data_IF_456932990616
#
_entry.id   IF_456932990616
#
_cell.length_a   1.000
_cell.length_b   1.000
_cell.length_c   1.000
_cell.angle_alpha   90.00
_cell.angle_beta   90.00
_cell.angle_gamma   90.00
#
_symmetry.space_group_name_H-M   'P 1'
#
loop_
_entity.id
_entity.type
_entity.pdbx_description
1 polymer ?
#
# COMPACT_ATOMS: atom_id res chain seq x y z
N UNK A 1 -7.08 -16.14 -20.18
CA UNK A 1 -7.52 -14.20 -20.01
C UNK A 1 -6.21 -13.76 -19.63
N UNK A 2 -6.04 -12.80 -20.37
CA UNK A 2 -4.37 -11.73 -20.80
C UNK A 2 -4.37 -10.73 -19.57
N UNK A 3 -3.91 -10.40 -18.26
CA UNK A 3 -4.04 -9.17 -17.97
C UNK A 3 -3.56 -8.01 -18.77
N UNK A 4 -3.93 -7.38 -18.89
CA UNK A 4 -3.52 -5.73 -19.75
C UNK A 4 -2.91 -5.00 -18.75
N UNK A 5 -1.51 -4.95 -18.48
CA UNK A 5 -0.57 -4.51 -17.36
C UNK A 5 -0.60 -3.14 -18.03
N UNK A 6 -1.15 -2.70 -19.11
CA UNK A 6 -0.90 -1.47 -19.92
C UNK A 6 -1.71 -0.07 -18.92
N UNK A 7 -2.66 -0.25 -17.85
CA UNK A 7 -3.41 0.56 -17.42
C UNK A 7 -3.08 0.70 -15.88
N UNK A 8 -2.45 -0.16 -15.33
CA UNK A 8 -1.78 -0.05 -13.83
C UNK A 8 -0.13 1.01 -13.88
N UNK A 9 -0.61 2.47 -14.51
CA UNK A 9 0.67 3.07 -13.54
C UNK A 9 -0.22 3.54 -12.27
N UNK A 10 0.66 3.23 -11.35
CA UNK A 10 0.91 4.64 -10.39
C UNK A 10 0.57 5.69 -10.51
N UNK A 11 -0.33 5.97 -11.06
CA UNK A 11 0.26 7.85 -11.60
C UNK A 11 -0.27 8.44 -10.23
N UNK A 12 -0.23 9.11 -10.15
CA UNK A 12 -0.21 10.23 -8.92
C UNK A 12 -0.19 11.36 -9.97
N UNK A 13 -1.22 11.41 -10.69
CA UNK A 13 -1.47 12.13 -11.77
C UNK A 13 -2.93 12.90 -11.41
N UNK A 14 -2.30 14.46 -10.15
CA UNK A 14 -3.31 15.31 -9.81
C UNK A 14 -3.47 16.11 -10.84
N UNK A 15 -4.79 16.63 -11.10
CA UNK A 15 -5.50 17.28 -12.32
C UNK A 15 -4.95 18.44 -12.88
N UNK A 16 -4.75 18.39 -13.61
CA UNK A 16 -4.11 19.66 -14.46
C UNK A 16 -5.34 20.72 -14.06
N UNK A 17 -5.18 21.92 -13.12
CA UNK A 17 -6.03 22.85 -13.09
C UNK A 17 -5.92 23.50 -14.64
N UNK A 18 -7.18 23.69 -15.54
CA UNK A 18 -6.59 24.92 -16.55
C UNK A 18 -6.74 26.20 -16.16
N UNK A 19 -5.77 26.58 -15.88
CA UNK A 19 -5.19 28.08 -15.63
C UNK A 19 -4.64 28.94 -16.12
N UNK A 20 -4.93 30.22 -16.69
CA UNK A 20 -5.16 31.04 -17.78
C UNK A 20 -3.31 31.45 -18.42
N UNK A 21 -2.83 31.53 -19.43
CA UNK A 21 -1.26 32.21 -19.96
C UNK A 21 -1.83 33.67 -19.33
N UNK A 22 -0.88 33.99 -18.74
CA UNK A 22 -0.50 35.52 -18.88
C UNK A 22 1.06 36.03 -18.01
N UNK A 23 2.12 36.12 -19.07
CA UNK A 23 3.41 36.61 -19.04
C UNK A 23 3.35 37.50 -18.21
N UNK A 24 4.79 36.87 -17.11
CA UNK A 24 5.76 38.48 -16.96
C UNK A 24 6.78 37.90 -15.69
N UNK A 25 8.38 37.62 -15.97
CA UNK A 25 9.21 37.10 -15.44
C UNK A 25 9.26 38.23 -14.11
N UNK A 26 9.67 37.44 -13.29
CA UNK A 26 10.47 37.62 -11.90
C UNK A 26 10.87 36.08 -11.15
N UNK A 27 12.61 36.46 -11.13
CA UNK A 27 12.86 35.31 -10.71
C UNK A 27 12.87 35.53 -8.73
N UNK A 28 12.08 34.52 -8.41
CA UNK A 28 12.09 34.25 -6.88
C UNK A 28 12.17 32.65 -6.80
N UNK A 29 13.16 32.32 -6.04
CA UNK A 29 12.78 30.91 -5.97
C UNK A 29 11.99 29.75 -4.84
N UNK A 30 10.75 29.59 -5.70
CA UNK A 30 10.01 29.15 -5.16
C UNK A 30 9.86 27.93 -4.12
N UNK A 31 10.27 27.54 -2.82
CA UNK A 31 10.17 26.51 -2.46
C UNK A 31 9.08 25.71 -3.12
N UNK A 32 9.43 24.28 -3.43
CA UNK A 32 8.48 23.34 -4.38
C UNK A 32 7.87 23.46 -3.15
N UNK A 33 6.45 23.05 -2.96
CA UNK A 33 5.75 22.47 -2.33
C UNK A 33 5.95 20.70 -1.55
N UNK A 34 5.81 20.89 -0.22
CA UNK A 34 6.01 18.87 0.13
C UNK A 34 5.45 18.71 -0.74
N UNK A 35 3.63 18.91 -1.40
CA UNK A 35 3.26 18.17 -2.45
C UNK A 35 3.67 17.64 -3.36
N UNK A 36 4.07 18.80 -4.16
CA UNK A 36 5.44 18.76 -4.97
C UNK A 36 5.99 18.13 -5.51
N UNK A 37 7.27 17.99 -4.38
CA UNK A 37 8.36 16.86 -4.23
C UNK A 37 8.05 15.90 -3.58
N UNK A 38 7.11 15.46 -2.88
CA UNK A 38 6.37 13.99 -2.96
C UNK A 38 6.21 13.28 -4.32
N UNK A 39 5.03 14.66 -4.78
CA UNK A 39 4.81 13.90 -6.25
C UNK A 39 5.25 13.92 -7.38
N UNK A 40 6.54 14.70 -7.66
CA UNK A 40 7.40 14.83 -8.02
C UNK A 40 8.95 13.57 -8.20
N UNK A 41 8.54 12.91 -6.73
CA UNK A 41 9.24 11.33 -6.75
C UNK A 41 8.27 10.40 -7.01
N UNK A 42 7.18 10.55 -6.87
CA UNK A 42 5.99 9.27 -7.25
C UNK A 42 5.53 9.38 -8.24
N UNK A 43 6.27 10.30 -9.78
CA UNK A 43 6.15 10.02 -10.88
C UNK A 43 7.14 10.54 -11.77
N UNK A 44 8.48 10.38 -10.70
CA UNK A 44 9.76 10.69 -11.73
C UNK A 44 10.34 9.28 -11.41
N UNK A 45 10.24 8.06 -10.14
CA UNK A 45 10.58 7.15 -9.44
C UNK A 45 10.97 6.21 -10.77
N UNK A 46 9.66 5.93 -11.89
CA UNK A 46 9.95 5.33 -12.94
C UNK A 46 11.03 5.59 -14.58
N UNK A 47 11.04 6.71 -14.43
CA UNK A 47 11.70 7.67 -15.15
C UNK A 47 12.95 8.00 -15.20
N UNK A 48 13.65 6.79 -15.17
CA UNK A 48 15.34 7.55 -14.59
C UNK A 48 16.16 6.33 -15.69
N UNK A 49 16.93 6.97 -16.89
CA UNK A 49 17.83 6.17 -17.34
C UNK A 49 18.77 5.37 -16.91
N UNK A 50 18.75 4.94 -15.79
CA UNK A 50 19.83 4.29 -14.75
C UNK A 50 19.30 3.17 -14.31
N UNK A 51 19.40 1.53 -14.39
CA UNK A 51 19.38 0.76 -14.37
C UNK A 51 19.40 0.60 -12.75
N UNK A 52 20.11 1.31 -11.64
CA UNK A 52 20.70 1.67 -10.28
C UNK A 52 19.87 2.47 -9.44
N UNK A 53 19.73 2.09 -8.10
CA UNK A 53 18.79 3.06 -7.06
C UNK A 53 20.26 4.53 -7.02
N UNK A 54 19.82 5.55 -7.31
CA UNK A 54 20.87 6.79 -6.99
C UNK A 54 21.11 7.12 -5.31
N UNK A 55 21.89 6.70 -4.49
CA UNK A 55 21.57 7.34 -2.77
C UNK A 55 22.63 8.71 -2.76
N UNK A 56 21.78 9.06 -1.87
CA UNK A 56 22.46 10.83 -1.77
C UNK A 56 23.28 10.39 -0.49
N UNK A 57 24.96 10.40 -0.34
CA UNK A 57 25.61 9.99 0.42
C UNK A 57 25.45 11.37 1.66
N UNK A 58 25.13 12.63 1.64
CA UNK A 58 24.89 13.28 2.41
C UNK A 58 23.97 13.46 3.26
N UNK A 59 22.64 12.92 2.77
CA UNK A 59 21.59 12.38 3.34
C UNK A 59 21.70 11.19 4.15
N UNK A 60 22.24 10.05 3.61
CA UNK A 60 22.78 9.03 4.10
C UNK A 60 23.19 8.84 5.21
N UNK A 61 24.25 10.07 5.09
CA UNK A 61 25.62 10.38 6.13
C UNK A 61 24.35 11.00 7.57
N UNK A 62 23.28 11.98 7.55
CA UNK A 62 22.61 12.18 8.27
C UNK A 62 21.57 11.37 8.99
N UNK A 63 21.20 10.38 8.64
CA UNK A 63 20.69 9.24 8.91
C UNK A 63 20.76 8.90 10.66
N UNK A 64 19.72 8.64 11.53
CA UNK A 64 20.21 7.61 12.39
C UNK A 64 20.71 6.39 11.90
N UNK A 65 21.53 5.49 12.91
CA UNK A 65 22.07 4.57 12.41
C UNK A 65 21.20 3.45 12.42
N UNK A 66 19.97 3.00 12.57
CA UNK A 66 19.03 2.45 13.08
C UNK A 66 18.34 1.95 11.32
N UNK A 67 18.40 3.49 11.18
CA UNK A 67 17.05 3.92 9.72
C UNK A 67 18.36 3.77 8.51
N UNK A 68 19.82 3.97 8.87
CA UNK A 68 20.60 3.92 7.67
C UNK A 68 20.77 2.45 7.69
N UNK A 69 20.92 1.76 8.32
CA UNK A 69 21.20 0.24 8.37
C UNK A 69 19.56 -0.19 7.19
N UNK A 70 18.92 -0.09 8.08
CA UNK A 70 17.37 -0.30 6.60
C UNK A 70 17.69 0.16 5.24
N UNK A 71 18.10 1.63 5.05
CA UNK A 71 17.77 2.35 4.16
C UNK A 71 19.29 1.43 2.84
N UNK A 72 19.91 0.80 3.21
CA UNK A 72 21.25 0.44 3.22
C UNK A 72 20.55 -0.89 2.68
N UNK A 73 19.82 -1.86 3.40
CA UNK A 73 19.99 -2.56 3.30
C UNK A 73 18.45 -3.06 1.97
N UNK A 74 17.58 -2.13 2.23
CA UNK A 74 16.48 -1.75 1.17
C UNK A 74 16.78 -0.77 0.72
N UNK A 75 17.49 -0.62 -0.81
CA UNK A 75 17.86 0.45 -1.57
C UNK A 75 16.81 1.29 -2.02
N UNK A 76 15.76 0.56 -2.64
CA UNK A 76 14.46 1.79 -2.22
C UNK A 76 13.62 2.58 -1.57
N UNK A 77 14.01 2.26 -0.05
CA UNK A 77 13.87 2.86 1.22
C UNK A 77 15.19 4.12 1.27
N UNK A 78 16.36 3.29 0.74
CA UNK A 78 17.72 4.60 0.78
C UNK A 78 17.62 5.59 -0.35
N UNK A 79 16.63 5.16 -1.77
CA UNK A 79 16.68 6.09 -3.14
C UNK A 79 15.09 7.16 -2.31
N UNK A 80 14.09 6.54 -1.68
CA UNK A 80 13.12 7.11 -1.55
C UNK A 80 13.69 8.35 -0.17
N UNK A 81 14.78 8.16 0.66
CA UNK A 81 14.68 8.60 1.71
C UNK A 81 15.87 10.35 0.97
N UNK A 82 16.33 9.89 0.32
CA UNK A 82 17.28 10.81 -0.62
C UNK A 82 16.76 11.65 -1.57
N UNK A 83 15.57 11.24 -2.52
CA UNK A 83 14.57 12.18 -3.12
C UNK A 83 13.65 13.50 -1.64
N UNK A 84 13.58 13.08 -0.36
CA UNK A 84 12.83 13.72 0.24
C UNK A 84 13.59 15.25 0.61
N UNK A 85 12.35 16.28 0.86
CA UNK A 85 12.91 17.67 0.44
C UNK A 85 13.25 17.70 2.32
N UNK A 86 14.29 17.27 3.08
CA UNK A 86 14.76 17.05 4.38
C UNK A 86 15.23 18.78 5.05
N UNK A 87 15.57 19.45 4.01
CA UNK A 87 15.62 20.69 4.64
C UNK A 87 14.33 21.49 4.84
N UNK A 88 12.99 20.91 4.35
CA UNK A 88 11.14 21.30 4.80
C UNK A 88 11.32 20.73 5.66
N UNK A 89 10.89 19.00 5.59
CA UNK A 89 10.55 18.20 6.38
C UNK A 89 11.16 17.47 7.71
N UNK A 90 12.26 17.84 7.61
CA UNK A 90 13.43 17.19 8.45
C UNK A 90 13.64 15.84 7.90
N UNK A 91 13.92 15.24 8.49
CA UNK A 91 14.68 13.74 9.00
C UNK A 91 13.64 13.00 9.36
N UNK A 92 13.12 12.19 8.59
CA UNK A 92 12.11 10.97 8.90
C UNK A 92 12.49 10.40 10.69
N UNK A 93 11.50 10.07 11.70
CA UNK A 93 12.00 8.92 12.66
C UNK A 93 11.42 7.91 12.03
N UNK A 94 12.61 6.96 12.40
CA UNK A 94 12.65 5.37 12.12
C UNK A 94 11.82 4.68 13.18
N UNK A 95 10.46 3.73 13.18
CA UNK A 95 10.19 3.21 14.24
C UNK A 95 10.32 1.58 13.87
N UNK A 96 10.91 1.08 14.90
CA UNK A 96 10.68 -0.45 14.12
C UNK A 96 9.61 -1.30 14.53
N UNK A 97 8.77 -0.21 15.18
CA UNK A 97 7.41 -0.88 15.55
C UNK A 97 6.46 0.42 16.09
N UNK A 98 5.25 0.56 15.84
CA UNK A 98 4.18 1.92 16.39
C UNK A 98 3.52 1.59 17.24
N UNK A 99 3.75 2.14 18.41
CA UNK A 99 2.90 2.36 19.52
C UNK A 99 2.40 3.50 19.89
N UNK A 100 0.80 3.58 20.94
CA UNK A 100 1.00 4.55 21.44
C UNK A 100 1.43 5.55 21.42
N UNK A 101 2.42 5.84 22.29
CA UNK A 101 3.19 6.22 22.76
C UNK A 101 3.98 7.10 21.41
N UNK A 102 3.86 6.54 20.15
CA UNK A 102 4.45 7.09 19.07
C UNK A 102 3.87 8.38 18.21
N UNK A 103 2.54 8.53 19.01
CA UNK A 103 1.92 10.02 18.32
C UNK A 103 2.23 10.89 19.21
N UNK A 104 2.74 11.43 19.57
CA UNK A 104 3.64 12.95 20.54
C UNK A 104 4.03 13.83 19.54
N UNK A 105 3.92 13.48 18.47
CA UNK A 105 4.33 14.60 17.28
C UNK A 105 3.17 15.47 16.83
N UNK A 106 3.28 16.67 16.94
CA UNK A 106 2.30 17.78 16.32
C UNK A 106 2.58 18.39 14.78
N UNK A 107 3.29 17.41 14.38
CA UNK A 107 3.90 17.51 12.76
C UNK A 107 4.57 16.33 12.41
N UNK A 108 4.02 15.30 12.18
CA UNK A 108 4.64 13.47 12.28
C UNK A 108 5.31 14.08 10.83
N UNK A 109 6.54 12.91 10.79
CA UNK A 109 7.20 12.81 9.99
C UNK A 109 7.94 11.63 10.62
N UNK A 110 7.81 10.48 9.67
CA UNK A 110 8.06 9.41 10.53
C UNK A 110 7.78 7.98 9.51
N UNK A 111 8.87 6.98 9.69
CA UNK A 111 8.94 5.50 8.90
C UNK A 111 9.04 4.30 9.68
N UNK A 112 7.68 3.48 9.44
CA UNK A 112 7.95 2.02 10.09
C UNK A 112 7.74 0.69 8.79
N UNK A 113 8.21 -0.21 9.10
CA UNK A 113 8.31 -1.48 8.32
C UNK A 113 6.94 -1.96 8.78
N UNK A 114 6.39 -2.17 7.69
CA UNK A 114 5.24 -3.60 7.30
C UNK A 114 5.52 -4.97 7.17
N UNK A 115 6.57 -5.38 6.02
CA UNK A 115 6.97 -6.43 5.93
C UNK A 115 7.02 -6.23 4.69
N UNK A 116 8.08 -7.88 3.90
CA UNK A 116 7.98 -7.78 2.71
C UNK A 116 9.15 -6.47 1.78
N UNK A 117 9.53 -5.94 2.86
CA UNK A 117 10.65 -4.90 2.29
C UNK A 117 9.57 -3.67 2.02
N UNK A 118 8.31 -3.66 2.04
CA UNK A 118 7.46 -2.36 2.23
C UNK A 118 7.81 -1.69 3.81
N UNK A 119 7.92 -0.26 3.22
CA UNK A 119 7.63 0.65 4.37
C UNK A 119 6.65 2.06 4.05
N UNK A 120 6.51 2.21 5.68
CA UNK A 120 5.19 3.41 5.78
C UNK A 120 5.58 4.53 6.21
N UNK A 121 5.55 5.29 5.13
CA UNK A 121 6.34 6.72 5.79
C UNK A 121 4.70 7.99 5.88
N UNK A 122 4.24 8.12 7.14
CA UNK A 122 3.49 9.36 7.70
C UNK A 122 4.19 10.33 7.99
N UNK A 123 3.53 11.81 7.09
CA UNK A 123 4.16 12.85 7.19
C UNK A 123 3.27 14.01 7.04
N UNK A 124 3.00 14.40 7.68
CA UNK A 124 2.08 15.87 7.93
C UNK A 124 1.96 16.80 6.62
N UNK A 125 0.45 17.23 6.84
CA UNK A 125 0.11 17.76 5.75
C UNK A 125 -0.04 19.13 6.03
N UNK A 126 0.58 20.35 5.83
CA UNK A 126 -0.13 21.31 6.36
C UNK A 126 -1.14 21.86 5.72
N UNK A 127 -1.47 21.63 4.14
CA UNK A 127 -2.72 22.53 3.66
C UNK A 127 -4.19 21.14 3.85
N UNK A 128 -3.41 20.25 4.78
CA UNK A 128 -4.94 18.97 4.91
C UNK A 128 -4.80 18.91 6.03
N UNK A 129 -6.24 18.45 7.25
CA UNK A 129 -6.40 18.08 8.65
C UNK A 129 -5.91 16.48 8.69
N UNK A 130 -5.87 15.95 7.81
CA UNK A 130 -5.20 14.53 7.60
C UNK A 130 -3.99 14.39 6.94
N UNK A 131 -3.02 13.90 7.75
CA UNK A 131 -1.74 13.84 7.10
C UNK A 131 -1.79 12.66 6.14
N UNK A 132 -0.41 12.34 5.52
CA UNK A 132 -0.12 11.45 4.64
C UNK A 132 0.52 10.30 4.97
N UNK A 133 0.13 9.00 4.05
CA UNK A 133 0.30 7.27 4.29
C UNK A 133 0.91 7.24 3.13
N UNK A 134 1.73 7.61 2.68
CA UNK A 134 2.91 6.55 1.68
C UNK A 134 3.80 5.28 2.08
N UNK A 135 3.39 5.18 1.05
CA UNK A 135 3.63 3.31 0.98
C UNK A 135 4.80 3.47 -0.29
N UNK A 136 6.12 3.15 0.82
CA UNK A 136 7.44 2.90 -0.11
C UNK A 136 7.44 1.16 -0.17
N UNK A 137 7.61 0.93 -1.64
CA UNK A 137 7.74 -0.18 -1.92
C UNK A 137 8.64 -0.92 -3.07
N UNK A 138 9.19 -2.06 -2.99
CA UNK A 138 10.19 -2.70 -3.83
C UNK A 138 9.96 -2.35 -5.16
N UNK A 139 8.84 -2.38 -5.62
CA UNK A 139 8.32 -1.81 -6.81
C UNK A 139 8.92 -0.70 -7.90
N UNK A 140 9.60 0.92 -6.80
CA UNK A 140 10.20 1.71 -6.81
C UNK A 140 11.51 1.08 -7.85
N UNK A 141 11.94 0.05 -8.05
CA UNK A 141 12.97 0.47 -8.75
C UNK A 141 13.08 0.23 -9.72
N UNK A 142 14.36 0.67 -10.92
CA UNK A 142 13.99 1.26 -12.30
C UNK A 142 13.87 0.32 -12.85
N UNK A 143 13.07 0.56 -14.57
CA UNK A 143 12.78 0.05 -15.34
C UNK A 143 12.22 -1.51 -15.27
N UNK A 144 11.59 -1.71 -13.95
CA UNK A 144 10.64 -2.84 -13.79
C UNK A 144 9.85 -3.00 -14.18
N UNK A 145 9.02 -2.07 -14.71
CA UNK A 145 7.22 -1.91 -15.49
C UNK A 145 7.97 -2.68 -17.31
N UNK A 146 8.72 -2.01 -17.30
CA UNK A 146 9.05 -2.94 -19.29
C UNK A 146 9.37 -4.38 -18.91
N UNK A 147 10.56 -4.58 -17.91
CA UNK A 147 10.76 -6.39 -17.16
C UNK A 147 9.61 -7.33 -17.31
N UNK A 148 8.59 -6.54 -16.03
CA UNK A 148 7.59 -7.40 -15.94
C UNK A 148 6.65 -7.26 -16.84
N UNK A 149 6.32 -6.74 -17.75
CA UNK A 149 5.31 -6.97 -19.13
C UNK A 149 5.86 -8.14 -19.85
N UNK A 150 7.35 -8.13 -20.21
CA UNK A 150 8.25 -9.38 -20.81
C UNK A 150 7.90 -10.58 -19.88
N UNK A 151 8.28 -10.45 -18.48
CA UNK A 151 7.85 -11.72 -17.84
C UNK A 151 6.33 -12.49 -18.18
N UNK A 152 5.65 -11.61 -18.06
CA UNK A 152 3.98 -11.86 -18.00
C UNK A 152 3.86 -12.19 -19.06
N UNK A 153 4.40 -12.26 -20.40
CA UNK A 153 4.07 -13.20 -21.38
C UNK A 153 5.15 -14.45 -21.45
N UNK A 154 6.66 -14.49 -21.01
CA UNK A 154 7.30 -15.62 -20.52
C UNK A 154 6.01 -16.28 -19.45
N UNK A 155 5.27 -15.83 -18.66
CA UNK A 155 4.48 -16.71 -18.19
C UNK A 155 3.41 -17.51 -18.61
N UNK A 156 2.92 -17.33 -19.64
CA UNK A 156 2.19 -17.78 -20.65
C UNK A 156 2.77 -19.47 -20.82
N UNK A 157 3.73 -19.72 -20.88
CA UNK A 157 4.77 -20.98 -20.81
C UNK A 157 4.06 -22.12 -19.74
N UNK A 158 4.25 -21.32 -18.90
CA UNK A 158 3.80 -22.16 -17.43
C UNK A 158 1.95 -22.16 -17.32
N UNK A 159 1.18 -22.30 -17.99
CA UNK A 159 0.19 -21.50 -17.94
C UNK A 159 -0.92 -22.65 -17.15
N UNK A 160 -0.13 -24.65 -18.02
CA UNK A 160 -0.63 -25.54 -17.69
C UNK A 160 -0.14 -26.11 -16.07
N UNK A 161 1.06 -25.68 -15.35
CA UNK A 161 1.17 -25.65 -14.02
C UNK A 161 0.70 -24.90 -13.26
N UNK A 162 0.03 -23.87 -13.77
CA UNK A 162 -0.68 -22.48 -13.08
C UNK A 162 -2.11 -23.41 -13.28
N UNK A 163 -2.47 -24.13 -13.86
CA UNK A 163 -3.77 -24.68 -14.09
C UNK A 163 -4.01 -26.03 -12.86
N UNK A 164 -2.71 -26.47 -12.95
CA UNK A 164 -2.93 -27.80 -12.26
C UNK A 164 -2.64 -27.44 -10.95
N UNK A 165 -2.15 -26.19 -10.43
CA UNK A 165 -2.09 -25.53 -8.79
C UNK A 165 -3.35 -25.57 -8.23
N UNK A 166 -3.48 -25.80 -6.78
CA UNK A 166 -4.57 -25.95 -6.35
C UNK A 166 -4.26 -24.69 -4.78
N UNK A 167 -5.25 -23.67 -5.10
CA UNK A 167 -5.18 -22.94 -4.48
C UNK A 167 -4.34 -21.21 -4.55
N UNK A 168 -4.64 -20.42 -4.10
CA UNK A 168 -3.67 -19.25 -3.83
C UNK A 168 -2.12 -19.18 -4.02
N UNK A 169 -1.53 -19.73 -3.23
CA UNK A 169 -0.90 -19.96 -2.78
C UNK A 169 0.56 -21.25 -3.32
N UNK A 170 -0.19 -22.03 -3.62
CA UNK A 170 0.20 -23.02 -4.70
C UNK A 170 0.79 -22.45 -5.95
N UNK A 171 -0.13 -21.79 -6.48
CA UNK A 171 -0.16 -20.85 -7.81
C UNK A 171 0.89 -19.68 -7.77
N UNK A 172 0.87 -19.00 -6.48
CA UNK A 172 2.02 -17.79 -6.55
C UNK A 172 3.74 -19.21 -6.49
N UNK A 173 3.24 -19.92 -5.36
CA UNK A 173 5.08 -20.76 -5.74
C UNK A 173 5.28 -21.01 -7.11
N UNK A 174 4.65 -21.61 -8.07
CA UNK A 174 4.53 -21.94 -9.50
C UNK A 174 4.99 -20.68 -10.16
N UNK A 175 4.46 -19.73 -10.00
CA UNK A 175 4.82 -18.31 -10.42
C UNK A 175 6.16 -17.67 -9.79
N UNK A 176 6.47 -17.67 -8.86
CA UNK A 176 8.06 -17.27 -8.35
C UNK A 176 8.97 -18.45 -8.70
N UNK A 177 8.97 -19.48 -8.87
CA UNK A 177 9.67 -20.50 -9.34
C UNK A 177 10.04 -20.16 -11.24
N UNK A 178 8.61 -19.97 -11.60
CA UNK A 178 8.71 -19.38 -12.86
C UNK A 178 9.52 -18.38 -13.23
N UNK A 179 9.31 -17.28 -12.30
CA UNK A 179 10.34 -16.20 -12.32
C UNK A 179 11.97 -16.01 -12.39
N UNK A 180 11.97 -17.10 -11.08
CA UNK A 180 13.41 -17.45 -11.00
C UNK A 180 13.64 -18.13 -12.15
N UNK A 181 13.16 -18.74 -12.84
CA UNK A 181 13.57 -19.81 -13.90
C UNK A 181 13.89 -18.08 -15.29
N UNK A 182 12.95 -18.03 -15.37
CA UNK A 182 12.90 -16.99 -16.45
C UNK A 182 13.92 -15.78 -16.47
N UNK A 183 14.09 -14.98 -15.48
CA UNK A 183 15.67 -14.30 -14.74
C UNK A 183 16.61 -15.27 -14.62
N UNK A 184 16.73 -16.14 -14.74
CA UNK A 184 18.00 -17.50 -14.73
C UNK A 184 18.50 -17.45 -13.58
N UNK A 185 17.81 -17.24 -12.65
CA UNK A 185 18.33 -17.51 -10.99
C UNK A 185 18.11 -18.88 -10.54
N UNK A 186 17.40 -19.88 -11.17
CA UNK A 186 17.26 -21.12 -10.26
C UNK A 186 18.30 -22.03 -10.54
N UNK A 187 18.49 -22.80 -9.79
CA UNK A 187 19.69 -23.60 -9.84
C UNK A 187 19.59 -25.26 -10.54
N UNK A 188 18.23 -24.87 -11.59
CA UNK A 188 18.28 -25.75 -12.20
C UNK A 188 18.27 -25.89 -13.13
N UNK A 189 18.58 -27.25 -14.51
CA UNK A 189 19.27 -27.01 -15.99
C UNK A 189 18.34 -27.19 -16.31
N UNK A 190 17.04 -26.43 -16.12
CA UNK A 190 15.35 -26.56 -17.15
C UNK A 190 15.69 -25.64 -17.96
N UNK A 191 15.45 -26.59 -19.56
CA UNK A 191 15.64 -26.16 -20.97
C UNK A 191 14.32 -25.38 -21.39
N UNK A 192 13.38 -24.70 -20.73
CA UNK A 192 12.94 -24.35 -21.40
C UNK A 192 12.30 -22.33 -21.43
N UNK A 193 13.33 -21.85 -20.84
CA UNK A 193 14.00 -20.52 -20.88
C UNK A 193 14.55 -20.16 -22.32
N UNK A 194 13.91 -19.51 -23.23
CA UNK A 194 15.00 -19.23 -24.68
C UNK A 194 15.38 -17.72 -24.77
N UNK A 195 15.57 -17.08 -23.18
CA UNK A 195 16.12 -15.63 -23.40
C UNK A 195 16.10 -15.37 -21.98
N UNK A 196 17.02 -15.50 -21.32
CA UNK A 196 17.23 -14.85 -19.74
C UNK A 196 17.41 -13.18 -20.11
N UNK A 197 16.73 -12.70 -18.63
CA UNK A 197 16.65 -11.44 -18.65
C UNK A 197 17.92 -10.97 -17.64
N UNK A 198 18.52 -10.59 -18.32
CA UNK A 198 19.90 -9.23 -17.49
C UNK A 198 19.46 -8.65 -16.55
N UNK A 199 18.75 -8.74 -14.62
CA UNK A 199 18.97 -8.14 -13.88
C UNK A 199 19.85 -7.73 -12.69
N UNK A 200 19.76 -6.81 -12.41
CA UNK A 200 20.07 -6.36 -10.61
C UNK A 200 19.10 -6.94 -9.59
N UNK A 201 20.00 -7.03 -8.66
CA UNK A 201 19.35 -7.81 -7.53
C UNK A 201 18.13 -6.93 -7.20
N UNK A 202 18.44 -5.47 -7.06
CA UNK A 202 16.47 -4.89 -6.75
C UNK A 202 16.08 -5.00 -7.77
N UNK A 203 15.77 -5.15 -9.11
CA UNK A 203 14.75 -5.11 -9.95
C UNK A 203 14.32 -7.11 -9.79
N UNK A 204 15.40 -7.77 -9.38
CA UNK A 204 14.80 -8.67 -9.21
C UNK A 204 13.88 -8.95 -7.97
N UNK A 205 14.08 -8.53 -6.92
CA UNK A 205 13.45 -8.66 -6.09
C UNK A 205 12.06 -7.22 -5.74
N UNK A 206 12.11 -6.47 -6.56
CA UNK A 206 11.24 -5.74 -7.14
C UNK A 206 10.12 -6.38 -7.81
N UNK A 207 10.56 -7.49 -8.69
CA UNK A 207 9.83 -8.40 -9.73
C UNK A 207 8.85 -8.88 -9.01
N UNK A 208 10.06 -10.00 -7.81
CA UNK A 208 9.36 -11.19 -7.10
C UNK A 208 7.83 -10.19 -6.43
N UNK A 209 8.45 -8.83 -5.58
CA UNK A 209 7.51 -8.40 -5.49
C UNK A 209 6.09 -8.14 -5.59
N UNK A 210 6.29 -7.78 -6.79
CA UNK A 210 5.00 -7.12 -8.24
C UNK A 210 4.33 -8.59 -8.21
N UNK A 211 5.09 -9.61 -8.58
CA UNK A 211 3.91 -11.27 -9.17
C UNK A 211 3.38 -11.15 -8.04
N UNK A 212 3.96 -10.72 -6.90
CA UNK A 212 3.41 -11.52 -5.25
C UNK A 212 1.80 -10.77 -5.35
N UNK A 213 1.75 -9.37 -5.08
CA UNK A 213 1.37 -7.57 -5.07
C UNK A 213 0.07 -8.75 -5.90
N UNK A 214 0.62 -8.69 -7.51
CA UNK A 214 -0.80 -8.36 -8.42
C UNK A 214 -1.60 -9.96 -8.70
N UNK A 215 -0.65 -11.03 -8.42
CA UNK A 215 -1.17 -12.37 -8.68
C UNK A 215 -1.52 -13.13 -7.37
N UNK A 216 -1.06 -13.00 -6.22
CA UNK A 216 -1.87 -13.34 -5.34
C UNK A 216 -2.39 -11.87 -4.18
N UNK A 217 -1.91 -11.23 -4.27
CA UNK A 217 -2.34 -9.99 -3.29
C UNK A 217 -3.41 -9.43 -3.57
N UNK A 218 -3.50 -7.67 -2.74
CA UNK A 218 -4.63 -6.64 -3.14
C UNK A 218 -4.39 -5.89 -4.01
N UNK A 219 -3.19 -6.00 -5.17
CA UNK A 219 -2.73 -5.26 -6.05
C UNK A 219 -2.16 -4.03 -5.10
N UNK A 220 -2.67 -3.03 -6.10
CA UNK A 220 -2.42 -1.76 -5.54
C UNK A 220 -2.55 -1.12 -3.53
N UNK A 221 -3.85 -2.04 -3.36
CA UNK A 221 -4.03 -2.31 -1.86
C UNK A 221 -3.11 -3.11 -1.17
N UNK A 222 -2.62 -3.75 -1.86
CA UNK A 222 -1.81 -4.79 -0.56
C UNK A 222 -0.94 -4.36 0.56
N UNK A 223 -0.07 -3.26 0.45
CA UNK A 223 0.58 -2.33 1.13
C UNK A 223 -0.79 -1.98 2.81
N UNK A 224 -1.83 -1.34 2.24
CA UNK A 224 -2.88 -1.07 3.10
C UNK A 224 -3.52 -2.17 3.94
N UNK A 225 -3.69 -3.28 3.07
CA UNK A 225 -4.12 -4.55 3.79
C UNK A 225 -3.05 -5.27 4.33
N UNK A 226 -1.88 -5.31 3.95
CA UNK A 226 -1.07 -5.95 5.20
C UNK A 226 -0.53 -5.15 6.45
N UNK A 227 -0.87 -4.01 6.41
CA UNK A 227 -0.51 -2.97 7.35
C UNK A 227 -1.25 -3.48 8.43
N UNK A 228 -0.71 -4.28 9.85
CA UNK A 228 -1.69 -4.19 11.00
C UNK A 228 -1.87 -3.28 11.83
N UNK A 229 -1.86 -1.95 11.57
CA UNK A 229 -2.21 -0.85 12.14
C UNK A 229 -3.29 -0.40 11.54
N UNK A 230 -3.27 -0.96 10.47
CA UNK A 230 -5.04 -0.03 9.79
C UNK A 230 -6.09 -0.90 10.28
N UNK A 231 -7.52 0.21 10.25
CA UNK A 231 -8.68 -0.93 10.78
C UNK A 231 -9.42 -0.92 9.49
N UNK A 232 -9.58 0.37 8.81
CA UNK A 232 -10.53 0.60 7.98
C UNK A 232 -9.63 1.23 6.62
N UNK A 233 -10.49 0.65 5.52
CA UNK A 233 -9.91 1.55 3.86
C UNK A 233 -10.98 1.93 3.53
N UNK A 234 -10.91 3.15 2.85
CA UNK A 234 -12.35 3.81 2.71
C UNK A 234 -11.60 4.40 1.11
N UNK A 235 -12.84 4.00 -0.22
CA UNK A 235 -12.43 4.54 -1.02
C UNK A 235 -14.10 5.35 -1.49
N UNK A 236 -13.87 6.16 -1.46
CA UNK A 236 -15.21 6.86 -1.60
C UNK A 236 -15.84 7.34 -2.95
N UNK A 237 -14.82 6.96 -4.25
CA UNK A 237 -15.08 7.53 -5.63
C UNK A 237 -13.73 7.66 -5.41
N UNK A 238 -13.77 9.07 -6.91
CA UNK A 238 -12.38 8.93 -7.49
C UNK A 238 -11.61 10.01 -6.62
N UNK A 239 -10.63 9.61 -6.43
CA UNK A 239 -10.06 10.51 -5.90
C UNK A 239 -8.56 9.86 -4.51
N UNK A 240 -8.28 10.03 -3.64
CA UNK A 240 -7.82 9.29 -2.67
C UNK A 240 -8.23 8.49 -1.63
N UNK A 241 -7.34 7.69 -1.71
CA UNK A 241 -8.02 6.88 -0.56
C UNK A 241 -7.87 6.65 0.60
N UNK A 242 -8.83 6.75 1.66
CA UNK A 242 -9.12 6.93 3.55
C UNK A 242 -8.63 5.89 4.22
N UNK A 243 -7.83 5.72 5.05
CA UNK A 243 -7.10 5.03 5.79
C UNK A 243 -7.74 5.69 7.38
N UNK A 244 -8.39 4.50 8.67
CA UNK A 244 -8.19 4.84 9.91
C UNK A 244 -6.96 4.00 10.26
N UNK A 245 -6.15 4.40 10.83
CA UNK A 245 -5.11 3.93 11.56
C UNK A 245 -5.41 3.80 13.54
N UNK A 246 -4.83 2.64 13.48
CA UNK A 246 -5.19 2.34 15.28
C UNK A 246 -4.31 4.04 15.97
N UNK A 247 -3.30 3.90 16.09
CA UNK A 247 -2.79 4.75 16.35
C UNK A 247 -2.27 6.21 15.99
N UNK A 248 -2.46 6.92 14.55
CA UNK A 248 -2.62 8.06 14.16
C UNK A 248 -4.39 8.84 13.59
N UNK A 249 -5.15 7.87 14.01
CA UNK A 249 -6.14 8.26 13.31
C UNK A 249 -6.86 8.35 11.62
N UNK A 250 -7.57 9.01 10.92
CA UNK A 250 -7.58 9.53 9.81
C UNK A 250 -6.57 9.80 9.20
N UNK A 251 -6.16 9.23 8.17
CA UNK A 251 -4.70 9.61 7.23
C UNK A 251 -5.54 9.42 5.47
N UNK A 252 -4.77 10.13 4.70
CA UNK A 252 -5.14 10.24 3.40
C UNK A 252 -4.20 9.34 3.01
N UNK A 253 -4.30 7.96 2.04
CA UNK A 253 -3.21 7.33 1.45
C UNK A 253 -2.94 8.06 -0.08
N UNK A 254 -1.32 7.60 -0.25
CA UNK A 254 -0.83 8.05 -1.40
C UNK A 254 -1.36 7.78 -2.49
N UNK A 255 -2.09 6.66 -2.65
CA UNK A 255 -3.47 5.94 -3.50
C UNK A 255 -4.18 6.62 -4.07
N UNK A 256 -4.27 6.34 -5.04
CA UNK A 256 -5.57 7.54 -5.52
C UNK A 256 -6.12 6.81 -6.82
N UNK A 257 -7.45 6.90 -7.62
CA UNK A 257 -7.72 6.57 -8.76
C UNK A 257 -7.97 8.14 -9.18
N UNK A 258 -7.81 7.76 -10.32
CA UNK A 258 -7.73 9.12 -11.33
C UNK A 258 -8.81 10.04 -12.15
N UNK A 259 -9.46 8.29 -12.07
CA UNK A 259 -10.81 8.65 -12.87
C UNK A 259 -11.73 7.45 -13.01
N UNK A 260 -13.09 7.77 -13.41
CA UNK A 260 -14.13 6.66 -12.77
C UNK A 260 -13.88 5.12 -13.50
N UNK A 261 -12.99 4.41 -14.81
CA UNK A 261 -13.06 4.18 -15.87
C UNK A 261 -12.16 3.31 -14.69
N UNK A 262 -10.99 3.66 -14.41
CA UNK A 262 -9.63 3.49 -13.61
C UNK A 262 -10.42 2.74 -12.22
N UNK A 263 -11.32 3.22 -11.27
CA UNK A 263 -11.92 2.78 -10.29
C UNK A 263 -12.95 1.78 -10.74
N UNK A 264 -13.51 1.59 -11.65
CA UNK A 264 -14.69 0.52 -12.11
C UNK A 264 -13.86 -0.42 -12.38
N UNK A 265 -13.08 -0.57 -13.26
CA UNK A 265 -12.01 -1.76 -13.54
C UNK A 265 -11.50 -2.40 -12.46
N UNK A 266 -10.78 -1.46 -11.57
CA UNK A 266 -10.58 -2.03 -9.98
C UNK A 266 -11.32 -2.95 -9.52
N UNK A 267 -12.62 -2.28 -9.32
CA UNK A 267 -13.73 -3.02 -8.19
C UNK A 267 -14.03 -3.64 -8.89
N UNK A 268 -14.36 -4.20 -10.56
CA UNK A 268 -14.29 -5.14 -11.25
C UNK A 268 -13.62 -6.37 -10.30
N UNK A 269 -12.64 -6.08 -10.96
CA UNK A 269 -11.10 -7.27 -10.81
C UNK A 269 -11.17 -7.45 -9.21
N UNK A 270 -11.30 -6.45 -8.13
CA UNK A 270 -11.45 -6.80 -6.94
C UNK A 270 -12.59 -7.96 -6.38
N UNK A 271 -13.82 -7.62 -6.54
CA UNK A 271 -14.91 -8.32 -6.83
C UNK A 271 -14.60 -10.12 -7.63
N UNK A 272 -14.65 -10.04 -8.82
CA UNK A 272 -13.81 -11.52 -9.31
C UNK A 272 -12.76 -11.43 -8.36
N UNK A 273 -11.48 -11.51 -7.48
CA UNK A 273 -10.60 -11.71 -7.11
C UNK A 273 -11.41 -12.40 -5.34
N UNK A 274 -12.57 -11.88 -5.11
CA UNK A 274 -13.05 -12.98 -3.87
C UNK A 274 -14.00 -13.68 -4.40
N UNK A 275 -14.22 -13.68 -5.50
CA UNK A 275 -15.09 -14.77 -5.46
C UNK A 275 -16.79 -14.49 -6.06
N UNK A 276 -16.75 -12.93 -5.81
CA UNK A 276 -18.30 -12.22 -5.79
C UNK A 276 -18.16 -11.27 -7.01
N UNK A 277 -18.34 -11.48 -8.07
CA UNK A 277 -18.71 -10.65 -9.18
C UNK A 277 -19.96 -9.16 -9.16
N UNK A 278 -19.08 -8.18 -9.57
CA UNK A 278 -19.99 -7.43 -9.50
C UNK A 278 -20.74 -7.08 -10.44
N UNK A 279 -21.96 -6.73 -11.22
CA UNK A 279 -22.54 -6.37 -12.32
C UNK A 279 -23.57 -5.42 -12.05
N UNK A 280 -23.82 -4.67 -13.62
CA UNK A 280 -25.24 -3.52 -13.76
C UNK A 280 -26.15 -4.48 -13.00
N UNK A 281 -26.44 -5.80 -12.84
CA UNK A 281 -28.01 -6.45 -12.10
C UNK A 281 -27.72 -6.43 -10.56
N UNK A 282 -26.39 -6.83 -10.16
CA UNK A 282 -25.87 -6.87 -8.58
C UNK A 282 -24.70 -5.72 -8.36
N UNK A 283 -25.04 -4.45 -8.62
CA UNK A 283 -24.05 -3.57 -8.08
C UNK A 283 -23.28 -3.41 -6.84
N UNK A 284 -23.73 -3.95 -5.95
CA UNK A 284 -23.91 -3.76 -4.39
C UNK A 284 -23.21 -5.50 -3.92
N UNK A 285 -21.95 -5.47 -3.32
CA UNK A 285 -21.31 -6.90 -2.90
C UNK A 285 -21.19 -6.21 -1.19
N UNK A 286 -21.51 -7.16 -0.26
CA UNK A 286 -20.78 -7.50 1.00
C UNK A 286 -20.39 -8.66 0.92
N UNK A 287 -19.00 -9.02 1.55
CA UNK A 287 -18.14 -9.86 1.31
C UNK A 287 -17.31 -10.14 2.20
N UNK A 288 -16.34 -11.27 2.50
CA UNK A 288 -15.20 -11.55 3.77
C UNK A 288 -13.95 -11.99 2.38
N UNK A 289 -12.79 -10.95 3.04
CA UNK A 289 -11.66 -11.36 2.22
C UNK A 289 -11.32 -12.60 2.85
N UNK A 290 -9.75 -13.66 2.12
CA UNK A 290 -9.33 -14.53 2.61
C UNK A 290 -8.77 -14.70 4.14
N UNK A 291 -8.58 -13.02 4.62
CA UNK A 291 -7.89 -12.72 5.45
C UNK A 291 -9.27 -12.75 7.05
N UNK A 292 -10.02 -12.97 6.28
CA UNK A 292 -11.36 -12.38 7.44
C UNK A 292 -11.67 -11.40 7.34
N UNK A 293 -10.87 -9.87 7.09
CA UNK A 293 -11.88 -8.55 6.59
C UNK A 293 -12.90 -8.54 6.57
N UNK A 294 -14.05 -7.34 6.35
CA UNK A 294 -15.20 -7.39 5.60
C UNK A 294 -14.79 -6.50 4.29
N UNK A 295 -15.58 -6.37 3.48
CA UNK A 295 -15.03 -5.86 2.15
C UNK A 295 -16.90 -5.78 1.86
N UNK A 296 -16.87 -4.07 1.32
CA UNK A 296 -18.53 -3.95 0.92
C UNK A 296 -17.69 -3.22 -0.02
N UNK A 297 -18.36 -3.61 -1.71
CA UNK A 297 -18.16 -3.16 -2.94
C UNK A 297 -19.55 -2.34 -3.19
N UNK A 298 -19.80 -1.25 -4.43
CA UNK A 298 -20.68 -0.59 -4.63
C UNK A 298 -20.24 -0.03 -6.11
N UNK A 299 -20.51 -0.61 -7.48
CA UNK A 299 -20.41 -0.77 -8.23
C UNK A 299 -21.45 0.29 -9.61
N UNK A 300 -21.07 1.52 -10.02
CA UNK A 300 -21.72 2.25 -11.05
C UNK A 300 -21.81 3.35 -10.28
N UNK A 301 -21.91 4.33 -11.73
CA UNK A 301 -22.45 5.99 -11.03
C UNK A 301 -24.07 5.84 -11.07
N UNK A 302 -24.65 4.85 -11.69
CA UNK A 302 -26.01 4.77 -11.12
C UNK A 302 -26.81 4.54 -9.83
N UNK A 303 -25.39 3.49 -9.23
CA UNK A 303 -25.98 3.82 -8.10
C UNK A 303 -25.54 4.35 -7.05
N UNK A 304 -24.27 4.92 -6.92
CA UNK A 304 -23.60 6.16 -6.36
C UNK A 304 -23.24 6.97 -6.93
N UNK A 305 -23.87 8.36 -6.78
CA UNK A 305 -23.62 9.66 -7.41
C UNK A 305 -21.89 9.80 -7.67
N UNK A 306 -21.02 9.18 -6.96
CA UNK A 306 -19.62 9.50 -6.41
C UNK A 306 -19.21 8.65 -7.78
N UNK A 307 -20.02 7.75 -8.25
CA UNK A 307 -19.42 6.79 -9.19
C UNK A 307 -18.85 5.15 -8.19
N UNK A 308 -18.52 3.80 -8.39
CA UNK A 308 -18.33 3.20 -7.51
C UNK A 308 -17.33 2.92 -6.79
N UNK A 309 -17.01 2.66 -5.53
CA UNK A 309 -16.70 3.14 -4.12
C UNK A 309 -16.70 1.20 -3.49
N UNK A 310 -15.41 1.15 -2.67
CA UNK A 310 -15.73 0.26 -1.91
C UNK A 310 -14.84 0.88 -0.33
N UNK A 311 -15.42 -0.12 0.46
CA UNK A 311 -14.86 -0.31 2.44
C UNK A 311 -14.41 -1.41 2.51
N UNK A 312 -13.21 -1.66 3.28
CA UNK A 312 -12.30 -2.98 3.69
C UNK A 312 -12.66 -2.56 5.11
N UNK A 313 -13.06 -3.24 5.78
CA UNK A 313 -12.78 -3.47 6.96
C UNK A 313 -11.89 -4.77 7.54
N UNK A 314 -10.55 -4.02 8.25
CA UNK A 314 -10.14 -4.93 8.45
C UNK A 314 -9.77 -5.89 9.95
N UNK A 315 -9.46 -7.22 9.54
CA UNK A 315 -10.50 -8.63 10.54
C UNK A 315 -9.19 -8.03 11.77
N UNK A 316 -9.19 -8.29 12.83
CA UNK A 316 -8.32 -8.04 14.20
C UNK A 316 -7.84 -9.46 14.60
N UNK A 317 -7.17 -10.43 13.86
CA UNK A 317 -6.40 -11.83 14.01
C UNK A 317 -6.67 -12.11 15.67
N UNK A 318 -6.05 -11.09 16.76
CA UNK A 318 -6.25 -10.95 18.23
C UNK A 318 -7.38 -9.93 18.36
N UNK A 319 -8.24 -10.52 18.80
CA UNK A 319 -9.26 -9.74 19.73
C UNK A 319 -8.74 -9.12 21.25
N UNK A 320 -9.02 -7.91 21.20
CA UNK A 320 -9.14 -6.94 22.59
C UNK A 320 -9.37 -8.21 23.55
N UNK A 321 -8.37 -8.40 24.63
CA UNK A 321 -8.32 -9.00 25.60
C UNK A 321 -9.12 -7.95 27.03
N UNK A 322 -9.65 -8.80 27.69
CA UNK A 322 -9.89 -7.96 28.94
C UNK A 322 -8.25 -7.32 29.56
N UNK A 323 -7.42 -8.13 29.55
CA UNK A 323 -6.45 -7.46 30.08
C UNK A 323 -5.31 -6.49 29.40
N UNK A 324 -5.59 -6.40 27.86
CA UNK A 324 -5.47 -5.59 26.88
C UNK A 324 -5.90 -4.34 27.47
N UNK A 325 -7.45 -4.00 27.44
CA UNK A 325 -8.60 -2.87 27.83
C UNK A 325 -7.81 -2.50 29.32
N UNK A 326 -7.33 -3.18 30.51
CA UNK A 326 -6.74 -2.78 31.54
C UNK A 326 -5.08 -1.88 31.51
N UNK A 327 -4.66 -2.57 30.58
CA UNK A 327 -3.46 -1.91 30.42
C UNK A 327 -3.41 -0.85 29.56
N UNK A 328 -4.71 -0.26 28.52
CA UNK A 328 -4.91 0.69 27.62
C UNK A 328 -5.50 1.75 29.03
N UNK A 329 -6.04 1.49 30.51
CA UNK A 329 -6.78 2.28 31.20
C UNK A 329 -8.25 2.38 31.02
N UNK A 330 -9.01 1.43 29.47
CA UNK A 330 -10.39 1.53 29.35
C UNK A 330 -10.95 0.99 30.63
N UNK A 331 -10.21 0.29 31.05
CA UNK A 331 -11.01 -0.50 32.08
C UNK A 331 -9.74 -0.58 33.93
N UNK A 332 -10.90 -0.21 34.89
CA UNK A 332 -10.21 -0.93 35.99
C UNK A 332 -10.11 -2.29 36.27
N UNK A 333 -9.46 -2.88 37.15
CA UNK A 333 -9.53 -4.08 37.41
C UNK A 333 -10.72 -4.45 38.18
N UNK A 334 -11.10 -3.61 39.00
CA UNK A 334 -12.69 -3.77 39.93
C UNK A 334 -14.04 -3.43 38.60
N UNK A 335 -13.60 -2.94 37.63
CA UNK A 335 -14.69 -3.12 36.59
C UNK A 335 -14.68 -3.67 35.76
N UNK A 336 -13.48 -4.64 35.60
CA UNK A 336 -13.77 -5.83 35.12
C UNK A 336 -14.09 -6.94 35.79
N UNK A 337 -13.79 -6.86 37.51
CA UNK A 337 -14.43 -7.80 37.64
C UNK A 337 -15.74 -8.06 38.48
N UNK A 338 -16.59 -6.64 38.30
CA UNK A 338 -17.57 -6.35 38.62
C UNK A 338 -18.47 -6.52 37.08
N UNK A 339 -18.17 -6.47 35.88
CA UNK A 339 -18.63 -7.45 34.72
C UNK A 339 -18.57 -8.36 34.26
N UNK A 340 -17.65 -9.08 35.08
CA UNK A 340 -17.30 -10.79 34.82
C UNK A 340 -18.70 -11.03 35.75
N UNK A 341 -18.62 -10.83 36.85
CA UNK A 341 -19.72 -11.01 38.16
C UNK A 341 -20.95 -11.17 37.20
N UNK A 342 -21.63 -10.02 36.72
CA UNK A 342 -22.88 -9.49 36.31
C UNK A 342 -23.25 -10.91 35.31
N UNK A 343 -22.61 -10.59 34.12
CA UNK A 343 -21.99 -11.78 33.05
C UNK A 343 -22.56 -12.93 33.52
N UNK A 344 -21.48 -13.51 34.66
CA UNK A 344 -21.72 -14.70 35.48
C UNK A 344 -22.90 -15.32 36.18
N UNK A 345 -23.62 -14.26 36.20
CA UNK A 345 -25.32 -14.15 37.18
C UNK A 345 -26.03 -13.48 36.08
N UNK A 346 -25.38 -13.91 34.68
CA UNK A 346 -26.93 -13.70 33.40
C UNK A 346 -27.19 -12.03 33.10
N UNK A 347 -27.08 -11.25 33.43
CA UNK A 347 -27.11 -9.93 33.08
C UNK A 347 -27.20 -9.59 31.82
N UNK A 348 -28.06 -9.08 31.50
CA UNK A 348 -27.78 -8.07 30.29
C UNK A 348 -26.86 -6.80 30.53
N UNK A 349 -25.93 -7.05 29.42
CA UNK A 349 -24.79 -5.77 29.58
C UNK A 349 -24.92 -5.03 28.09
N UNK A 350 -25.23 -3.62 28.10
CA UNK A 350 -25.32 -3.12 27.15
C UNK A 350 -23.52 -2.44 27.00
N UNK A 351 -22.82 -1.98 25.50
CA UNK A 351 -21.53 -1.46 24.88
C UNK A 351 -22.11 0.02 24.11
N UNK A 352 -21.70 0.76 24.77
CA UNK A 352 -22.72 2.07 23.60
C UNK A 352 -20.79 3.06 23.45
N UNK A 353 -20.88 3.11 22.22
CA UNK A 353 -19.59 4.38 22.01
C UNK A 353 -19.47 4.43 20.45
N UNK A 354 -19.12 5.51 20.07
CA UNK A 354 -18.83 6.13 19.03
C UNK A 354 -17.66 5.19 17.98
N UNK A 355 -17.52 4.92 16.91
CA UNK A 355 -16.71 4.34 16.00
C UNK A 355 -15.27 5.04 16.30
N UNK A 356 -14.53 3.98 16.43
CA UNK A 356 -13.43 4.03 16.72
C UNK A 356 -12.83 4.63 18.00
N UNK A 357 -14.08 4.35 18.78
CA UNK A 357 -13.88 4.84 20.56
C UNK A 357 -13.03 3.51 21.50
#
# INVERSE_FOLDING_TARGET
MAFNLKNFKVIVQMGKSRGDQSANGSTNGHAVSLKEGIQGFLQNAGVGNSSKFVLDEKVMAKLPSDFREQAEQFRHLGAYVSKLPVEEIGIPEYLGFVSRGSDTQQKRNLVYPVGGGVFIHVVHDPEDTRDYYLAVEPSLAPGVEEIVNDIDVQLMDYIDELRAADGSEERLEVILNAVDEICGRADSSSKKVSKSVDLTDDQFQAIKYLMRREKAGMGVMDPLVEDPYIEDISCSGVGPLYIEHKIFGGLKASIEFSDSEELDQYVIQLSEKIGRPVTIREPIVDSTLPDGSRINIVYGGDVSRRGSNFTIRKFSATPLSILDLIKFGTLTYEMAAYISLMLSEGMNTFVSGETAS
#
